data_IF_329489724054
#
_entry.id   IF_329489724054
#
_cell.length_a   1.000
_cell.length_b   1.000
_cell.length_c   1.000
_cell.angle_alpha   90.00
_cell.angle_beta   90.00
_cell.angle_gamma   90.00
#
_symmetry.space_group_name_H-M   'P 1'
#
loop_
_entity.id
_entity.type
_entity.pdbx_description
1 polymer ?
#
# COMPACT_ATOMS: atom_id res chain seq x y z
N UNK A 1 -19.88 22.14 31.55
CA UNK A 1 -19.24 21.33 30.93
C UNK A 1 -17.70 21.25 32.16
N UNK A 2 -17.19 20.05 32.74
CA UNK A 2 -15.58 19.96 32.67
C UNK A 2 -15.15 19.08 31.94
N UNK A 3 -13.97 18.92 31.82
CA UNK A 3 -13.32 17.61 30.94
C UNK A 3 -12.88 16.05 31.09
N UNK A 4 -13.48 14.91 30.39
CA UNK A 4 -12.83 13.93 30.52
C UNK A 4 -11.12 13.60 30.64
N UNK A 5 -11.01 13.57 31.81
CA UNK A 5 -8.80 13.20 31.97
C UNK A 5 -8.48 12.73 31.25
N UNK A 6 -8.17 12.23 30.44
CA UNK A 6 -7.29 11.01 29.31
C UNK A 6 -6.11 10.40 30.25
N UNK A 7 -6.20 9.47 31.24
CA UNK A 7 -4.88 8.82 31.36
C UNK A 7 -4.38 8.20 30.66
N UNK A 8 -2.88 8.75 30.53
CA UNK A 8 -2.48 8.07 29.30
C UNK A 8 -1.60 6.78 30.00
N UNK A 9 -1.40 5.72 29.79
CA UNK A 9 -1.26 4.34 30.26
C UNK A 9 0.44 4.73 30.13
N UNK A 10 1.07 4.40 31.73
CA UNK A 10 2.29 4.39 31.99
C UNK A 10 2.89 2.96 31.25
N UNK A 11 4.20 3.24 30.91
CA UNK A 11 4.40 1.84 29.90
C UNK A 11 5.22 0.96 31.26
N UNK A 12 4.65 -0.12 31.08
CA UNK A 12 5.76 -1.41 32.50
C UNK A 12 6.82 -1.54 31.57
N UNK A 13 8.00 -0.96 32.35
CA UNK A 13 9.65 -1.33 32.12
C UNK A 13 9.85 -2.70 31.80
N UNK A 14 8.69 -3.37 31.77
CA UNK A 14 8.97 -5.50 31.35
C UNK A 14 8.21 -6.23 30.82
N UNK A 15 8.58 -5.69 29.62
CA UNK A 15 8.13 -6.16 28.69
C UNK A 15 9.72 -6.69 27.64
N UNK A 16 9.54 -7.90 27.62
CA UNK A 16 10.60 -8.79 26.65
C UNK A 16 10.77 -7.67 25.29
N UNK A 17 12.29 -8.03 24.86
CA UNK A 17 12.70 -6.44 24.33
C UNK A 17 12.10 -7.88 22.27
N UNK A 18 12.17 -8.62 22.56
CA UNK A 18 11.47 -9.63 21.48
C UNK A 18 10.34 -9.88 20.86
N UNK A 19 9.22 -9.38 21.61
CA UNK A 19 8.13 -9.39 21.74
C UNK A 19 7.01 -8.10 21.28
N UNK A 20 7.58 -7.07 20.53
CA UNK A 20 7.34 -5.72 19.90
C UNK A 20 8.35 -5.21 18.93
N UNK A 21 8.62 -5.85 17.80
CA UNK A 21 8.88 -4.93 16.69
C UNK A 21 7.73 -4.63 15.76
N UNK A 22 7.72 -3.54 16.61
CA UNK A 22 6.28 -2.51 15.63
C UNK A 22 7.49 -2.29 14.58
N UNK A 23 6.61 -1.67 13.38
CA UNK A 23 6.93 -1.04 12.35
C UNK A 23 7.54 0.34 12.94
N UNK A 24 6.81 1.16 13.49
CA UNK A 24 7.97 2.32 13.96
C UNK A 24 9.06 1.99 14.77
N UNK A 25 9.93 1.03 15.24
CA UNK A 25 10.81 0.76 15.57
C UNK A 25 12.01 0.69 14.49
N UNK A 26 11.68 0.27 13.32
CA UNK A 26 12.31 -0.03 12.74
C UNK A 26 12.81 1.35 11.23
N UNK A 27 11.71 2.41 11.64
CA UNK A 27 11.81 3.71 10.88
C UNK A 27 11.43 4.69 11.99
N UNK A 28 12.32 5.26 12.30
CA UNK A 28 12.63 6.66 12.96
C UNK A 28 12.39 8.04 11.94
N UNK A 29 11.38 7.95 11.57
CA UNK A 29 11.03 8.92 10.47
C UNK A 29 10.85 10.45 11.17
N UNK A 30 12.16 10.60 10.87
CA UNK A 30 13.22 12.05 10.87
C UNK A 30 13.37 12.44 9.32
N UNK A 31 12.68 13.26 8.39
CA UNK A 31 12.72 14.06 7.47
C UNK A 31 13.98 14.24 6.72
N UNK A 32 15.26 14.09 7.72
CA UNK A 32 16.36 14.02 7.46
C UNK A 32 16.98 13.00 6.98
N UNK A 33 16.51 12.05 7.64
CA UNK A 33 17.62 10.95 7.60
C UNK A 33 16.58 9.43 7.19
N UNK A 34 15.54 9.40 6.89
CA UNK A 34 15.13 8.34 6.29
C UNK A 34 15.31 8.63 4.62
N UNK A 35 15.35 8.16 3.95
CA UNK A 35 15.52 8.06 2.66
C UNK A 35 14.00 7.66 1.96
N UNK A 36 13.16 8.53 1.63
CA UNK A 36 12.10 8.44 0.99
C UNK A 36 11.98 6.74 0.60
N UNK A 37 11.18 5.91 0.92
CA UNK A 37 11.18 4.37 1.41
C UNK A 37 11.05 3.79 -0.08
N UNK A 38 10.87 4.60 -1.65
CA UNK A 38 11.17 4.41 -2.62
C UNK A 38 12.11 4.76 -3.60
N UNK A 39 13.25 6.06 -3.17
CA UNK A 39 14.18 6.82 -3.69
C UNK A 39 15.12 6.19 -4.53
N UNK A 40 15.20 5.46 -5.67
CA UNK A 40 16.13 4.74 -6.47
C UNK A 40 15.56 3.60 -6.70
N UNK A 41 14.16 2.78 -6.01
CA UNK A 41 13.58 1.47 -6.45
C UNK A 41 13.15 1.65 -7.58
N UNK A 42 12.40 2.60 -8.23
CA UNK A 42 11.76 3.07 -9.64
C UNK A 42 12.61 4.50 -10.09
N UNK A 43 12.23 4.60 -11.24
CA UNK A 43 12.60 5.41 -12.00
C UNK A 43 11.69 6.53 -11.93
N UNK A 44 11.97 8.03 -10.97
CA UNK A 44 10.76 8.74 -11.00
C UNK A 44 10.54 9.22 -12.41
N UNK A 45 11.33 9.80 -12.39
CA UNK A 45 11.08 10.11 -14.16
C UNK A 45 10.53 9.87 -15.12
N UNK A 46 10.85 8.22 -15.57
CA UNK A 46 9.63 7.38 -15.93
C UNK A 46 8.36 7.44 -15.41
N UNK A 47 8.31 7.73 -14.05
CA UNK A 47 6.83 7.54 -13.37
C UNK A 47 5.89 8.80 -14.04
N UNK A 48 6.55 9.76 -13.01
CA UNK A 48 6.24 10.88 -13.78
C UNK A 48 6.28 11.38 -15.18
N UNK A 49 6.95 11.09 -16.16
CA UNK A 49 6.64 10.45 -17.70
C UNK A 49 5.76 9.78 -18.29
N UNK A 50 4.75 9.04 -17.04
CA UNK A 50 4.13 8.47 -17.91
C UNK A 50 2.71 8.71 -18.03
N UNK A 51 2.19 8.64 -19.36
CA UNK A 51 0.62 8.93 -19.14
C UNK A 51 -0.61 7.96 -18.36
N UNK A 52 0.22 6.78 -18.21
CA UNK A 52 -1.04 6.13 -17.70
C UNK A 52 0.20 4.69 -16.35
N UNK A 53 -0.34 5.08 -14.63
CA UNK A 53 0.34 4.40 -13.88
C UNK A 53 -0.30 2.99 -13.60
N UNK A 54 -0.12 2.16 -13.87
CA UNK A 54 -0.47 0.88 -12.76
C UNK A 54 0.13 0.28 -11.80
N UNK A 55 -0.99 0.16 -10.97
CA UNK A 55 0.27 -0.56 -9.74
C UNK A 55 -0.38 -1.64 -9.48
N UNK A 56 0.18 -2.77 -9.65
CA UNK A 56 -0.50 -4.63 -9.60
C UNK A 56 -0.01 -4.74 -8.32
N UNK A 57 -0.59 -5.68 -7.98
CA UNK A 57 -0.74 -5.94 -6.51
C UNK A 57 -1.56 -7.19 -6.74
N UNK A 58 -0.07 -7.94 -6.90
CA UNK A 58 0.03 -9.58 -6.90
C UNK A 58 -0.97 -10.58 -5.43
N UNK A 59 -1.50 -11.68 -6.36
CA UNK A 59 -1.78 -12.81 -4.57
C UNK A 59 -1.02 -13.21 -4.33
N UNK A 60 0.20 -13.19 -4.71
CA UNK A 60 1.39 -14.00 -4.78
C UNK A 60 2.71 -13.02 -3.49
N UNK A 61 2.58 -12.15 -3.64
CA UNK A 61 3.49 -11.34 -2.66
C UNK A 61 3.10 -10.27 -2.04
N UNK A 62 3.83 -9.81 -1.14
CA UNK A 62 2.63 -8.98 0.06
C UNK A 62 2.74 -7.60 -0.88
N UNK A 63 2.95 -7.04 -1.56
CA UNK A 63 3.41 -5.66 -2.54
C UNK A 63 2.73 -4.36 -1.62
N UNK A 64 3.53 -4.32 -0.60
CA UNK A 64 3.62 -3.33 0.51
C UNK A 64 4.13 -2.22 0.32
N UNK A 65 5.41 -2.56 -0.57
CA UNK A 65 5.77 -0.94 -1.13
C UNK A 65 4.92 -0.33 -2.18
N UNK A 66 4.88 -1.12 -3.27
CA UNK A 66 3.46 -1.29 -4.63
C UNK A 66 2.09 -0.34 -4.22
N UNK A 67 1.89 -0.81 -2.54
CA UNK A 67 0.53 -0.21 -2.16
C UNK A 67 0.69 1.34 -1.55
N UNK A 68 1.90 1.51 -0.97
CA UNK A 68 2.60 2.95 -0.53
C UNK A 68 2.19 3.49 -1.48
N UNK A 69 3.21 3.26 -2.68
CA UNK A 69 3.61 4.23 -3.74
C UNK A 69 2.15 4.41 -5.04
N UNK A 70 1.44 3.12 -4.97
CA UNK A 70 -0.23 3.47 -5.34
C UNK A 70 -0.63 4.93 -4.54
N UNK A 71 -1.04 4.43 -3.28
CA UNK A 71 -1.48 5.73 -2.68
C UNK A 71 -0.91 7.42 -2.52
N UNK A 72 0.33 7.35 -2.96
CA UNK A 72 0.78 8.27 -3.06
C UNK A 72 0.44 9.28 -4.26
N UNK A 73 0.81 8.28 -5.77
CA UNK A 73 0.54 8.37 -7.04
C UNK A 73 -1.31 9.10 -7.32
N UNK A 74 -1.69 8.01 -6.65
CA UNK A 74 -3.71 8.50 -6.82
C UNK A 74 -3.60 9.61 -5.80
N UNK A 75 -3.09 9.73 -4.67
CA UNK A 75 -2.80 11.52 -4.45
C UNK A 75 -2.67 12.71 -5.52
N UNK A 76 -1.73 12.52 -6.13
CA UNK A 76 -0.93 13.79 -7.05
C UNK A 76 -1.59 13.29 -7.99
N UNK A 77 -2.08 11.94 -9.07
CA UNK A 77 -2.29 12.33 -10.15
C UNK A 77 -3.56 11.19 -10.35
N UNK A 78 -4.71 11.46 -9.84
CA UNK A 78 -5.58 10.41 -9.87
C UNK A 78 -6.24 9.82 -10.95
N UNK A 79 -6.29 10.82 -12.34
CA UNK A 79 -6.58 10.34 -13.59
C UNK A 79 -5.77 9.82 -14.52
N UNK A 80 -4.89 9.79 -13.65
CA UNK A 80 -3.29 8.72 -14.44
C UNK A 80 -3.18 7.17 -13.66
N UNK A 81 -3.95 7.66 -12.61
CA UNK A 81 -3.71 5.83 -11.93
C UNK A 81 -4.75 5.41 -12.45
N UNK A 82 -3.89 3.22 -12.44
CA UNK A 82 -5.34 2.42 -12.23
C UNK A 82 -4.47 1.31 -11.43
N UNK A 83 -5.82 -0.16 -10.46
CA UNK A 83 -4.94 -0.30 -9.76
C UNK A 83 -5.63 -1.66 -9.91
N UNK A 84 -4.84 -2.83 -10.40
CA UNK A 84 -4.72 -4.24 -10.22
C UNK A 84 -4.35 -4.76 -8.64
N UNK A 85 -5.52 -4.83 -8.01
CA UNK A 85 -5.50 -5.36 -6.91
C UNK A 85 -5.90 -6.56 -6.84
N UNK A 86 -5.20 -8.00 -6.30
CA UNK A 86 -5.64 -9.50 -6.14
C UNK A 86 -5.54 -9.74 -4.48
N UNK A 87 -6.93 -10.33 -4.06
CA UNK A 87 -6.35 -10.40 -2.55
C UNK A 87 -5.64 -11.57 -2.69
N UNK A 88 -4.41 -11.48 -1.13
CA UNK A 88 -3.46 -12.35 -1.53
C UNK A 88 -3.35 -13.49 -0.53
N UNK A 89 -3.62 -14.52 -1.55
CA UNK A 89 -3.51 -15.82 -1.22
C UNK A 89 -3.12 -16.27 0.45
N UNK A 90 -3.99 -17.47 1.04
CA UNK A 90 -3.61 -18.06 2.11
C UNK A 90 -2.28 -18.53 2.24
N UNK A 91 -1.48 -18.79 3.14
CA UNK A 91 -0.22 -19.53 3.32
C UNK A 91 -0.30 -20.71 3.12
N UNK A 92 -1.56 -21.38 3.17
CA UNK A 92 -1.98 -23.01 2.47
C UNK A 92 -2.02 -23.23 1.11
N UNK A 93 -2.09 -22.10 0.53
CA UNK A 93 -2.53 -22.20 -1.06
C UNK A 93 -1.31 -21.47 -1.64
N UNK A 94 -1.18 -20.58 -0.98
CA UNK A 94 0.33 -19.24 -1.53
C UNK A 94 1.86 -20.15 -2.46
N UNK A 95 2.82 -19.14 -2.59
CA UNK A 95 3.86 -20.11 -2.89
C UNK A 95 5.32 -19.11 -1.95
N UNK A 96 4.09 -18.39 -0.58
CA UNK A 96 5.35 -17.67 0.00
C UNK A 96 5.08 -18.15 1.27
N UNK A 97 5.94 -17.54 2.32
CA UNK A 97 6.31 -18.12 3.87
C UNK A 97 5.95 -17.69 4.95
N UNK A 98 4.96 -16.63 4.20
CA UNK A 98 4.10 -15.56 5.49
C UNK A 98 3.36 -16.07 6.40
N UNK A 99 2.56 -16.18 7.57
CA UNK A 99 2.05 -16.27 8.32
C UNK A 99 0.30 -15.51 8.51
N UNK A 100 -0.39 -16.71 9.02
CA UNK A 100 -1.88 -16.04 8.40
C UNK A 100 -2.24 -14.37 9.06
N UNK A 101 -1.46 -14.65 10.36
CA UNK A 101 -1.51 -12.97 10.74
C UNK A 101 -1.10 -12.18 9.45
N UNK A 102 -0.23 -12.51 8.96
CA UNK A 102 0.19 -11.34 8.26
C UNK A 102 -0.51 -11.20 7.00
N UNK A 103 -0.79 -12.24 6.16
CA UNK A 103 -1.88 -12.21 5.25
C UNK A 103 -2.67 -11.60 5.39
N UNK A 104 -3.77 -11.93 6.12
CA UNK A 104 -4.59 -10.72 7.47
C UNK A 104 -4.52 -9.05 6.89
N UNK A 105 -3.28 -9.03 7.50
CA UNK A 105 -2.76 -7.60 7.32
C UNK A 105 -2.87 -7.03 5.94
N UNK A 106 -1.70 -7.64 5.08
CA UNK A 106 -2.12 -7.06 3.92
C UNK A 106 -3.36 -7.27 2.95
N UNK A 107 -4.43 -8.17 3.22
CA UNK A 107 -5.35 -8.14 2.64
C UNK A 107 -6.45 -7.31 3.62
N UNK A 108 -6.28 -6.54 4.66
CA UNK A 108 -6.70 -5.64 5.35
C UNK A 108 -6.05 -4.17 4.50
N UNK A 109 -4.89 -4.20 4.42
CA UNK A 109 -4.18 -3.03 3.99
C UNK A 109 -4.76 -2.59 2.44
N UNK A 110 -4.80 -3.56 1.21
CA UNK A 110 -5.42 -3.82 0.14
C UNK A 110 -7.06 -3.46 0.05
N UNK A 111 -8.01 -3.55 1.55
CA UNK A 111 -9.37 -3.01 1.22
C UNK A 111 -9.30 -1.80 1.99
N UNK A 112 -8.19 -1.36 2.48
CA UNK A 112 -8.41 0.16 2.77
C UNK A 112 -7.60 1.05 0.90
N UNK A 113 -6.83 -0.03 0.77
CA UNK A 113 -6.17 1.33 -0.40
C UNK A 113 -7.40 0.79 -1.80
N UNK A 114 -7.68 0.08 -2.05
CA UNK A 114 -9.15 -0.03 -2.70
C UNK A 114 -10.44 0.70 -2.20
N UNK A 115 -10.80 1.08 -1.18
CA UNK A 115 -11.65 2.62 -0.69
C UNK A 115 -11.44 3.10 -0.74
N UNK A 116 -10.45 3.90 -0.94
CA UNK A 116 -9.93 4.88 -0.79
C UNK A 116 -9.69 5.32 -1.97
N UNK A 117 -8.98 4.48 -3.59
CA UNK A 117 -9.29 4.64 -4.71
C UNK A 117 -10.63 5.05 -5.12
N UNK A 118 -11.29 3.81 -4.94
CA UNK A 118 -12.82 4.17 -5.51
C UNK A 118 -13.25 5.39 -4.92
N UNK A 119 -13.03 6.19 -3.67
CA UNK A 119 -13.58 7.35 -3.66
C UNK A 119 -13.24 8.48 -4.19
N UNK A 120 -11.75 8.48 -4.56
CA UNK A 120 -11.25 9.47 -5.12
C UNK A 120 -11.42 8.83 -7.21
N UNK A 121 -12.13 8.17 -7.36
CA UNK A 121 -12.20 8.09 -8.84
C UNK A 121 -11.53 7.11 -9.68
N UNK A 122 -10.73 6.74 -8.84
CA UNK A 122 -9.59 5.62 -9.17
C UNK A 122 -9.94 4.41 -9.68
N UNK A 123 -10.02 3.96 -11.14
CA UNK A 123 -10.24 2.57 -11.45
C UNK A 123 -9.62 1.28 -10.53
N UNK A 124 -10.11 0.19 -9.87
CA UNK A 124 -9.57 -1.30 -9.35
C UNK A 124 -10.42 -2.30 -9.85
N UNK A 125 -9.20 -2.70 -10.54
CA UNK A 125 -9.65 -3.98 -10.91
C UNK A 125 -9.13 -5.39 -10.30
N UNK A 126 -9.41 -6.68 -10.36
CA UNK A 126 -8.90 -7.44 -9.42
C UNK A 126 -7.94 -8.57 -10.90
N UNK A 127 -8.10 -8.66 -12.07
CA UNK A 127 -7.92 -9.39 -12.98
C UNK A 127 -7.16 -8.67 -14.26
N UNK A 128 -6.09 -8.83 -14.59
CA UNK A 128 -5.32 -8.17 -15.51
C UNK A 128 -6.10 -8.22 -17.02
N UNK A 129 -7.13 -8.72 -17.44
CA UNK A 129 -7.86 -8.32 -19.15
C UNK A 129 -8.42 -7.05 -18.60
N UNK A 130 -9.15 -7.13 -17.64
CA UNK A 130 -10.34 -5.57 -17.32
C UNK A 130 -9.36 -4.40 -17.40
N UNK A 131 -8.11 -4.74 -16.34
CA UNK A 131 -7.02 -3.88 -15.77
C UNK A 131 -6.72 -2.97 -17.68
N UNK A 132 -6.30 -4.01 -18.41
CA UNK A 132 -5.23 -3.54 -19.75
C UNK A 132 -6.57 -3.11 -20.66
N UNK A 133 -7.51 -3.70 -21.08
CA UNK A 133 -8.69 -3.21 -21.45
C UNK A 133 -9.25 -1.33 -21.36
N UNK A 134 -9.20 -1.36 -19.97
CA UNK A 134 -8.83 -0.38 -19.16
C UNK A 134 -7.72 1.25 -19.22
N UNK A 135 -6.35 0.30 -19.36
CA UNK A 135 -5.62 1.20 -19.81
C UNK A 135 -5.35 1.65 -21.43
N UNK A 136 -5.43 0.38 -22.35
CA UNK A 136 -5.65 0.86 -23.61
C UNK A 136 -6.98 1.74 -23.74
N UNK A 137 -8.15 1.45 -23.49
CA UNK A 137 -8.75 2.58 -23.88
C UNK A 137 -8.73 4.10 -23.21
N UNK A 138 -8.01 4.37 -22.55
CA UNK A 138 -7.28 5.72 -21.83
C UNK A 138 -6.10 5.89 -22.69
N UNK A 139 -5.86 5.32 -23.11
CA UNK A 139 -4.28 5.56 -23.74
C UNK A 139 -4.67 5.98 -25.43
N UNK A 140 -6.00 5.81 -25.52
CA UNK A 140 -6.48 5.79 -27.30
C UNK A 140 -7.03 7.39 -27.20
N UNK A 141 -7.79 7.67 -25.93
CA UNK A 141 -8.86 8.72 -26.06
C UNK A 141 -7.93 10.03 -25.49
N UNK A 142 -6.71 9.65 -24.68
CA UNK A 142 -5.74 10.79 -24.55
C UNK A 142 -4.94 11.14 -25.57
#
# INVERSE_FOLDING_TARGET
ACADQVELRDRSAAAEPTDRLSASDFYTVTEDKTPQPFKGTYDEDLLLGSRVLVFSMSADAPCFAAMVLAAHYMGLRPNNTVLLVQTMRSPAQGTHNYSEAAVKDYNRGRHYLTDLARRGGVPVFDNVDDTVACVVARLRTL
#
